data_IF_466959644830
#
_entry.id   IF_466959644830
#
_cell.length_a   1.000
_cell.length_b   1.000
_cell.length_c   1.000
_cell.angle_alpha   90.00
_cell.angle_beta   90.00
_cell.angle_gamma   90.00
#
_symmetry.space_group_name_H-M   'P 1'
#
loop_
_entity.id
_entity.type
_entity.pdbx_description
1 polymer ?
#
# COMPACT_ATOMS: atom_id res chain seq x y z
N UNK A 1 3.87 -51.75 8.00
CA UNK A 1 2.81 -52.63 7.30
C UNK A 1 1.37 -52.11 7.43
N UNK A 2 1.46 -51.87 6.41
CA UNK A 2 -0.01 -50.93 5.86
C UNK A 2 -1.24 -51.74 5.37
N UNK A 3 -2.13 -52.05 5.92
CA UNK A 3 -3.49 -52.74 5.79
C UNK A 3 -4.54 -52.24 4.23
N UNK A 4 -4.28 -52.45 3.57
CA UNK A 4 -4.87 -52.11 2.20
C UNK A 4 -6.06 -52.94 2.37
N UNK A 5 -7.32 -52.28 2.77
CA UNK A 5 -8.76 -52.57 2.95
C UNK A 5 -9.45 -52.21 1.03
N UNK A 6 -10.05 -53.11 0.69
CA UNK A 6 -10.52 -53.27 -0.52
C UNK A 6 -11.98 -53.16 -0.02
N UNK A 7 -12.74 -52.29 -0.54
CA UNK A 7 -14.28 -51.96 -0.92
C UNK A 7 -15.01 -52.38 -2.22
N UNK A 8 -15.60 -53.22 -2.28
CA UNK A 8 -16.28 -54.16 -2.81
C UNK A 8 -17.37 -52.98 -3.66
N UNK A 9 -17.59 -53.32 -5.26
CA UNK A 9 -18.30 -52.30 -5.65
C UNK A 9 -19.65 -52.97 -5.47
N UNK A 10 -20.68 -52.32 -5.08
CA UNK A 10 -22.29 -52.55 -5.28
C UNK A 10 -22.44 -51.56 -6.63
N UNK A 11 -23.46 -52.66 -8.02
CA UNK A 11 -23.58 -51.77 -8.61
C UNK A 11 -24.93 -51.97 -8.84
N UNK A 12 -25.99 -50.73 -8.18
CA UNK A 12 -27.41 -49.94 -8.15
C UNK A 12 -27.00 -48.73 -8.75
N UNK A 13 -28.16 -49.17 -10.00
CA UNK A 13 -29.05 -48.20 -10.97
C UNK A 13 -29.16 -46.72 -10.30
N UNK A 14 -28.74 -45.47 -10.54
CA UNK A 14 -29.65 -44.40 -9.85
C UNK A 14 -29.05 -42.96 -10.93
N UNK A 15 -29.34 -42.28 -11.32
CA UNK A 15 -29.00 -41.03 -11.53
C UNK A 15 -27.88 -40.06 -10.83
N UNK A 16 -27.31 -39.72 -12.00
CA UNK A 16 -25.71 -38.77 -11.61
C UNK A 16 -26.93 -37.69 -11.07
N UNK A 17 -26.16 -37.79 -9.69
CA UNK A 17 -26.34 -36.06 -8.89
C UNK A 17 -24.80 -35.79 -9.05
N UNK A 18 -24.96 -34.58 -10.21
CA UNK A 18 -23.41 -34.03 -9.91
C UNK A 18 -23.35 -33.51 -8.52
N UNK A 19 -22.27 -34.16 -7.89
CA UNK A 19 -22.00 -33.91 -6.41
C UNK A 19 -21.54 -32.48 -6.57
N UNK A 20 -21.75 -31.32 -5.99
CA UNK A 20 -21.40 -30.11 -5.86
C UNK A 20 -19.30 -30.34 -5.92
N UNK A 21 -18.82 -29.77 -6.66
CA UNK A 21 -17.29 -29.76 -6.74
C UNK A 21 -17.34 -28.90 -5.42
N UNK A 22 -17.14 -29.18 -4.06
CA UNK A 22 -16.35 -28.18 -3.31
C UNK A 22 -15.18 -28.09 -3.26
N UNK A 23 -14.72 -27.06 -4.16
CA UNK A 23 -13.49 -26.30 -4.48
C UNK A 23 -13.41 -26.30 -2.81
N UNK A 24 -12.60 -27.04 -1.94
CA UNK A 24 -12.46 -26.22 -0.49
C UNK A 24 -10.51 -26.18 -1.31
N UNK A 25 -10.96 -24.34 -1.32
CA UNK A 25 -9.34 -23.44 -1.15
C UNK A 25 -8.71 -24.22 -0.04
N UNK A 26 -7.75 -24.75 -0.68
CA UNK A 26 -6.56 -25.14 0.65
C UNK A 26 -6.12 -23.63 1.09
N UNK A 27 -5.89 -23.63 2.61
CA UNK A 27 -4.99 -22.88 3.36
C UNK A 27 -3.84 -22.67 2.53
N UNK A 28 -3.03 -21.38 1.99
CA UNK A 28 -2.45 -21.11 1.32
C UNK A 28 -1.10 -21.99 2.79
N UNK A 29 -0.44 -23.04 2.72
CA UNK A 29 0.62 -23.78 3.87
C UNK A 29 2.04 -22.74 4.27
N UNK A 30 2.13 -21.54 3.75
CA UNK A 30 3.02 -20.86 3.65
C UNK A 30 3.07 -19.53 3.99
N UNK A 31 2.16 -18.91 4.18
CA UNK A 31 1.98 -17.32 4.11
C UNK A 31 2.40 -16.73 3.15
N UNK A 32 3.37 -17.35 2.05
CA UNK A 32 3.37 -16.50 0.33
C UNK A 32 2.08 -15.86 -0.28
N UNK A 33 2.89 -14.54 -0.35
CA UNK A 33 1.45 -14.11 -1.28
C UNK A 33 1.61 -14.47 -2.64
N UNK A 34 -0.15 -14.93 -3.79
CA UNK A 34 0.04 -15.31 -4.79
C UNK A 34 0.86 -14.35 -5.50
N UNK A 35 1.61 -13.42 -5.10
CA UNK A 35 2.44 -12.73 -6.22
C UNK A 35 3.43 -12.14 -5.58
N UNK A 36 4.59 -13.22 -5.05
CA UNK A 36 5.42 -12.49 -4.50
C UNK A 36 6.45 -11.47 -5.37
N UNK A 37 6.61 -11.12 -6.71
CA UNK A 37 7.05 -10.07 -7.31
C UNK A 37 6.09 -9.01 -7.33
N UNK A 38 4.99 -8.86 -7.39
CA UNK A 38 4.56 -7.41 -7.41
C UNK A 38 4.56 -6.68 -5.62
N UNK A 39 4.41 -8.00 -4.22
CA UNK A 39 4.90 -7.58 -3.67
C UNK A 39 6.15 -6.83 -3.06
N UNK A 40 7.57 -7.95 -3.45
CA UNK A 40 8.71 -7.18 -3.83
C UNK A 40 8.45 -5.79 -4.12
N UNK A 41 7.87 -5.66 -5.63
CA UNK A 41 7.93 -4.18 -6.12
C UNK A 41 6.96 -3.48 -5.16
N UNK A 42 6.14 -3.53 -4.39
CA UNK A 42 5.57 -2.80 -3.62
C UNK A 42 6.37 -2.11 -2.47
N UNK A 43 7.42 -3.27 -1.77
CA UNK A 43 8.06 -2.89 -0.82
C UNK A 43 9.48 -2.17 -1.31
N UNK A 44 9.59 -2.24 -2.16
CA UNK A 44 10.59 -1.54 -2.88
C UNK A 44 10.36 0.14 -3.54
N UNK A 45 8.94 -0.01 -4.12
CA UNK A 45 8.12 1.35 -4.07
C UNK A 45 8.45 2.26 -2.63
N UNK A 46 7.58 1.54 -1.55
CA UNK A 46 8.04 2.19 -0.55
C UNK A 46 9.21 2.30 -0.16
N UNK A 47 10.25 1.81 0.36
CA UNK A 47 11.51 2.55 0.94
C UNK A 47 11.96 3.36 -0.43
N UNK A 48 12.06 3.20 -1.50
CA UNK A 48 12.02 4.62 -2.37
C UNK A 48 11.64 6.21 -2.20
N UNK A 49 10.29 5.73 -1.74
CA UNK A 49 9.11 6.73 -1.66
C UNK A 49 9.79 7.34 -0.27
N UNK A 50 9.63 6.34 1.31
CA UNK A 50 10.67 7.12 2.19
C UNK A 50 11.87 7.73 2.09
N UNK A 51 12.55 7.26 1.49
CA UNK A 51 13.81 8.07 1.09
C UNK A 51 14.06 9.41 0.35
N UNK A 52 13.03 9.19 -0.77
CA UNK A 52 12.88 10.78 -1.00
C UNK A 52 12.49 11.61 -0.03
N UNK A 53 11.61 11.18 0.60
CA UNK A 53 10.60 11.87 2.28
C UNK A 53 11.73 12.97 2.66
N UNK A 54 12.29 11.56 2.87
CA UNK A 54 13.57 11.96 4.38
C UNK A 54 14.78 13.01 3.73
N UNK A 55 14.60 12.59 2.46
CA UNK A 55 15.79 13.57 1.32
C UNK A 55 15.29 15.10 1.33
N UNK A 56 13.91 15.37 0.81
CA UNK A 56 13.09 16.34 1.01
C UNK A 56 13.37 17.02 2.79
N UNK A 57 12.86 16.27 3.88
CA UNK A 57 13.13 16.80 4.72
C UNK A 57 14.68 17.17 5.32
N UNK A 58 15.78 16.22 5.30
CA UNK A 58 16.66 16.64 5.41
C UNK A 58 17.21 17.81 5.01
N UNK A 59 16.84 18.43 3.53
CA UNK A 59 16.92 19.62 2.58
C UNK A 59 16.47 20.67 3.47
N UNK A 60 14.89 21.00 3.90
CA UNK A 60 14.40 21.69 5.07
C UNK A 60 15.00 21.85 6.27
N UNK A 61 15.31 20.92 6.93
CA UNK A 61 15.78 21.20 8.18
C UNK A 61 17.60 21.71 8.68
N UNK A 62 17.87 21.43 6.82
CA UNK A 62 19.75 22.10 6.90
C UNK A 62 19.22 23.89 6.45
N UNK A 63 18.00 23.58 5.54
CA UNK A 63 17.97 25.26 5.42
C UNK A 63 17.89 26.41 6.59
N UNK A 64 16.93 25.57 7.80
CA UNK A 64 16.64 25.96 9.09
C UNK A 64 17.81 25.68 9.96
N UNK A 65 18.91 25.56 9.59
CA UNK A 65 19.67 24.98 10.69
C UNK A 65 20.64 25.77 11.65
N UNK A 66 20.33 27.31 10.92
CA UNK A 66 21.30 28.50 11.84
C UNK A 66 19.87 28.84 12.76
N UNK A 67 19.15 28.92 12.71
CA UNK A 67 18.34 29.49 13.29
C UNK A 67 17.72 29.00 14.45
N UNK A 68 17.96 29.49 15.53
CA UNK A 68 17.90 29.14 16.77
C UNK A 68 16.86 30.43 17.40
N UNK A 69 16.33 29.73 18.68
CA UNK A 69 15.62 30.36 19.49
C UNK A 69 16.39 31.22 20.74
N UNK A 70 16.33 32.08 21.15
CA UNK A 70 16.62 32.59 22.23
C UNK A 70 17.25 32.08 23.17
N UNK A 71 16.64 30.62 23.13
CA UNK A 71 17.35 29.97 24.54
C UNK A 71 18.39 28.70 24.19
N UNK A 72 18.49 29.06 22.70
CA UNK A 72 19.63 28.65 22.07
C UNK A 72 19.41 27.19 21.14
N UNK A 73 18.20 26.41 21.29
CA UNK A 73 17.60 25.67 20.73
C UNK A 73 16.76 26.18 19.37
N UNK A 74 17.18 24.94 18.28
CA UNK A 74 16.96 25.00 17.14
C UNK A 74 15.43 24.91 17.27
N UNK A 75 15.00 26.15 16.03
CA UNK A 75 13.51 26.21 16.05
C UNK A 75 13.21 25.15 15.12
N UNK A 76 13.67 24.29 14.19
CA UNK A 76 13.30 23.42 13.37
C UNK A 76 13.15 22.08 14.41
N UNK A 77 12.44 21.23 14.47
CA UNK A 77 13.12 19.72 14.73
C UNK A 77 12.03 18.54 13.79
N UNK A 78 12.91 17.91 14.27
CA UNK A 78 11.77 16.34 14.04
C UNK A 78 11.04 16.01 14.72
N UNK A 79 9.59 15.53 14.78
CA UNK A 79 9.24 15.57 15.69
C UNK A 79 7.61 13.89 15.00
N UNK A 80 8.13 12.76 15.04
CA UNK A 80 8.28 12.15 14.71
C UNK A 80 7.22 11.32 13.03
N UNK A 81 6.35 11.13 12.96
CA UNK A 81 5.83 10.49 12.27
C UNK A 81 4.42 10.77 11.96
N UNK A 82 3.52 11.06 10.96
CA UNK A 82 2.06 11.08 10.97
C UNK A 82 1.81 10.04 10.57
N UNK A 83 0.61 9.23 10.97
CA UNK A 83 -0.21 8.13 11.05
C UNK A 83 0.22 7.45 9.42
N UNK A 84 0.10 6.02 9.03
CA UNK A 84 0.45 5.97 7.85
C UNK A 84 -1.19 5.68 7.01
N UNK A 85 -0.61 6.16 5.86
CA UNK A 85 -1.87 6.19 4.85
C UNK A 85 -1.60 5.35 3.73
N UNK A 86 -2.84 5.27 2.95
CA UNK A 86 -2.23 4.26 1.39
C UNK A 86 -2.35 5.00 0.43
N UNK A 87 -1.72 4.90 -0.52
CA UNK A 87 -1.86 5.56 -1.58
C UNK A 87 -2.31 4.87 -2.85
N UNK A 88 -2.68 4.77 -3.89
CA UNK A 88 -2.95 3.82 -4.67
C UNK A 88 -2.59 4.11 -6.36
N UNK A 89 -1.55 2.98 -6.30
CA UNK A 89 -0.46 3.27 -7.16
C UNK A 89 -0.60 2.20 -8.74
N UNK A 90 -0.32 1.97 -9.76
CA UNK A 90 -0.33 1.28 -10.81
C UNK A 90 0.09 -0.46 -10.32
N UNK A 91 1.04 -0.28 -9.17
CA UNK A 91 1.33 -1.50 -8.52
C UNK A 91 0.05 -1.93 -7.27
N UNK A 92 -0.87 -1.11 -6.86
CA UNK A 92 -1.58 -1.45 -5.96
C UNK A 92 -1.42 -0.21 -4.95
N UNK A 93 -2.17 -0.43 -3.71
CA UNK A 93 -2.04 0.54 -2.36
C UNK A 93 -0.48 0.11 -1.69
N UNK A 94 0.22 1.54 -1.76
CA UNK A 94 1.50 1.66 -0.90
C UNK A 94 1.19 2.07 0.03
N UNK A 95 1.47 1.43 1.14
CA UNK A 95 1.40 2.33 2.91
C UNK A 95 2.82 3.25 2.90
N UNK A 96 2.46 4.33 3.29
CA UNK A 96 3.76 5.56 3.72
C UNK A 96 2.94 6.04 5.02
N UNK A 97 4.53 6.45 5.59
CA UNK A 97 4.73 6.86 6.68
C UNK A 97 5.22 8.44 6.67
N UNK A 98 4.49 9.51 6.99
CA UNK A 98 5.11 11.37 6.27
C UNK A 98 5.66 11.64 7.54
N UNK A 99 7.09 11.74 7.85
CA UNK A 99 7.85 12.67 8.86
C UNK A 99 7.29 13.77 9.05
N UNK A 100 7.33 14.44 10.41
CA UNK A 100 6.59 15.56 10.80
C UNK A 100 7.93 16.58 11.59
N UNK A 101 7.57 18.14 10.92
CA UNK A 101 8.50 18.94 11.54
C UNK A 101 7.90 19.74 13.28
N UNK A 102 8.15 19.97 13.56
CA UNK A 102 8.16 20.56 15.29
C UNK A 102 8.59 22.25 15.12
N UNK A 103 8.04 23.15 14.29
CA UNK A 103 8.54 24.46 14.66
C UNK A 103 8.33 24.93 16.25
N UNK A 104 9.25 25.26 16.92
CA UNK A 104 9.25 26.01 17.91
C UNK A 104 8.92 27.24 18.71
N UNK A 105 9.17 27.94 16.99
CA UNK A 105 8.75 29.57 16.66
C UNK A 105 7.20 29.72 17.50
N UNK A 106 7.00 30.82 18.65
CA UNK A 106 5.43 31.36 19.22
C UNK A 106 5.23 31.97 17.70
N UNK A 107 3.81 32.21 17.48
CA UNK A 107 3.17 32.87 16.27
C UNK A 107 2.50 32.32 15.26
N UNK A 108 2.13 33.00 14.40
CA UNK A 108 0.44 32.63 13.37
C UNK A 108 2.06 31.55 12.16
N UNK A 109 2.98 31.90 11.93
CA UNK A 109 4.06 31.80 10.99
C UNK A 109 4.53 30.38 11.15
N UNK A 110 4.05 29.55 11.42
CA UNK A 110 4.27 28.37 11.70
C UNK A 110 5.07 27.61 10.55
N UNK A 111 6.43 26.85 10.28
CA UNK A 111 6.60 26.24 9.62
C UNK A 111 6.13 24.75 9.58
N UNK A 112 5.36 24.21 8.56
CA UNK A 112 5.11 22.81 8.53
C UNK A 112 5.69 21.71 7.18
N UNK A 113 6.10 20.40 7.33
CA UNK A 113 7.00 19.86 6.46
C UNK A 113 5.08 19.31 5.70
N UNK A 114 5.55 19.70 4.28
CA UNK A 114 4.50 18.94 3.07
C UNK A 114 5.52 18.10 2.41
N UNK A 115 6.02 16.79 2.05
CA UNK A 115 6.68 16.47 1.24
C UNK A 115 5.97 17.06 -0.21
N UNK A 116 6.88 17.13 -1.17
CA UNK A 116 6.34 17.62 -2.51
C UNK A 116 5.72 16.56 -3.34
N UNK A 117 6.35 15.34 -3.66
CA UNK A 117 5.99 13.99 -3.64
C UNK A 117 5.04 13.69 -3.20
N UNK A 118 4.58 13.89 -1.96
CA UNK A 118 3.41 13.40 -1.19
C UNK A 118 2.65 14.35 -0.79
N UNK A 119 1.88 15.06 -1.62
CA UNK A 119 1.03 16.01 -1.01
C UNK A 119 -0.39 15.62 0.06
N UNK A 120 -0.46 16.18 1.12
CA UNK A 120 -1.50 16.10 2.38
C UNK A 120 -2.64 15.31 1.84
N UNK A 121 -3.44 15.54 0.83
CA UNK A 121 -4.70 14.98 0.01
C UNK A 121 -3.93 13.88 -1.35
N UNK A 122 -3.16 13.24 -1.55
CA UNK A 122 -2.84 12.46 -2.50
C UNK A 122 -3.60 11.60 -2.06
N UNK A 123 -4.38 10.47 -2.61
CA UNK A 123 -4.98 9.34 -2.28
C UNK A 123 -4.53 8.40 -3.56
N UNK A 124 -4.65 8.69 -4.69
CA UNK A 124 -4.09 7.84 -5.81
C UNK A 124 -3.02 8.87 -6.55
N UNK A 125 -1.90 7.60 -7.31
CA UNK A 125 -0.76 8.27 -8.34
C UNK A 125 -1.58 8.72 -9.57
N UNK A 126 -1.26 10.06 -10.07
CA UNK A 126 -1.84 10.36 -11.24
C UNK A 126 -2.00 9.57 -12.12
N UNK A 127 -1.31 8.19 -12.91
CA UNK A 127 -1.28 7.82 -13.64
C UNK A 127 -2.58 6.76 -13.18
N UNK A 128 -2.76 6.85 -12.23
CA UNK A 128 -4.15 6.12 -11.85
C UNK A 128 -5.27 6.70 -12.38
N UNK A 129 -5.38 8.25 -11.66
CA UNK A 129 -6.26 9.22 -12.17
C UNK A 129 -6.58 9.16 -13.39
N UNK A 130 -5.46 9.38 -14.40
CA UNK A 130 -5.51 9.22 -15.93
C UNK A 130 -6.23 7.67 -16.73
N UNK A 131 -6.15 6.90 -15.70
CA UNK A 131 -6.64 5.28 -16.36
C UNK A 131 -8.34 5.06 -16.34
N UNK A 132 -8.43 5.66 -15.10
CA UNK A 132 -10.13 5.76 -14.90
C UNK A 132 -10.77 5.96 -16.29
N UNK A 133 -11.19 7.55 -16.54
CA UNK A 133 -11.39 7.42 -17.39
C UNK A 133 -11.83 6.98 -18.71
N UNK A 134 -10.38 6.47 -19.01
CA UNK A 134 -10.44 5.55 -19.89
C UNK A 134 -11.07 4.33 -20.65
N UNK A 135 -10.19 3.77 -19.10
CA UNK A 135 -11.50 2.61 -19.05
C UNK A 135 -13.19 3.04 -19.02
N UNK A 136 -13.45 3.95 -18.25
CA UNK A 136 -14.88 4.22 -18.17
C UNK A 136 -15.14 4.48 -20.01
N UNK A 137 -14.44 5.16 -20.75
CA UNK A 137 -14.73 5.94 -22.31
C UNK A 137 -14.64 4.18 -22.96
N UNK A 138 -14.12 3.15 -22.79
CA UNK A 138 -13.84 1.80 -23.38
C UNK A 138 -14.72 1.00 -22.91
N UNK A 139 -15.82 1.20 -21.81
CA UNK A 139 -17.25 0.56 -21.45
C UNK A 139 -17.00 -0.38 -20.78
N UNK A 140 -15.57 -0.26 -20.27
CA UNK A 140 -15.28 -1.14 -18.96
C UNK A 140 -16.89 -1.37 -17.89
N UNK A 141 -17.57 -1.12 -17.51
CA UNK A 141 -18.97 -1.21 -16.63
C UNK A 141 -18.24 -1.80 -15.22
N UNK A 142 -18.57 -1.59 -14.26
CA UNK A 142 -18.68 -1.71 -13.18
C UNK A 142 -18.93 -3.73 -12.65
N UNK A 143 -19.30 -4.47 -13.87
CA UNK A 143 -20.02 -5.60 -13.64
C UNK A 143 -18.87 -6.33 -14.61
N UNK A 144 -18.31 -5.83 -15.27
CA UNK A 144 -17.44 -7.03 -16.17
C UNK A 144 -15.91 -7.17 -15.92
N UNK A 145 -15.44 -6.83 -14.44
CA UNK A 145 -14.58 -6.37 -14.46
C UNK A 145 -14.15 -8.06 -13.62
N UNK A 146 -15.23 -8.90 -13.88
CA UNK A 146 -15.10 -10.46 -13.55
C UNK A 146 -14.58 -11.67 -15.12
N UNK A 147 -14.51 -11.23 -16.25
CA UNK A 147 -13.97 -11.72 -17.31
C UNK A 147 -12.58 -10.99 -17.75
N UNK A 148 -12.03 -10.26 -17.18
CA UNK A 148 -10.84 -9.51 -17.88
C UNK A 148 -9.53 -10.10 -17.36
#
# INVERSE_FOLDING_TARGET
>A
MAVFRRRQFSAEKGICHMSETTISTLPDPSGFSPDPLTDLIREGARKLIEQAVEAELATLLAAFAEERLDDGRARLVRHGHLPEREILTGIGPVAVKVPRVRDRKPGAERISFTPSILPRYLRKAKSVEELLPWLYLKGVSTGDFGEA
#
